data_IF_388818459811
#
_entry.id   IF_388818459811
#
_cell.length_a   1.000
_cell.length_b   1.000
_cell.length_c   1.000
_cell.angle_alpha   90.00
_cell.angle_beta   90.00
_cell.angle_gamma   90.00
#
_symmetry.space_group_name_H-M   'P 1'
#
loop_
_entity.id
_entity.type
_entity.pdbx_description
1 polymer ?
#
# COMPACT_ATOMS: atom_id res chain seq x y z
N UNK A 1 -18.21 -1.83 0.10
CA UNK A 1 -16.54 -2.91 -0.03
C UNK A 1 -16.50 -3.96 1.00
N UNK A 2 -16.32 -5.10 0.04
CA UNK A 2 -15.93 -6.35 0.70
C UNK A 2 -14.29 -6.22 1.35
N UNK A 3 -13.51 -6.07 0.59
CA UNK A 3 -12.22 -6.07 0.10
C UNK A 3 -11.50 -4.63 -0.18
N UNK A 4 -11.44 -3.76 0.62
CA UNK A 4 -11.05 -2.18 0.23
C UNK A 4 -9.54 -2.44 0.68
N UNK A 5 -8.46 -1.23 -0.42
CA UNK A 5 -6.94 -1.22 -0.13
C UNK A 5 -6.84 0.12 -0.01
N UNK A 6 -6.22 0.58 0.80
CA UNK A 6 -5.64 2.08 0.92
C UNK A 6 -4.48 2.28 0.36
N UNK A 7 -4.07 3.50 -0.26
CA UNK A 7 -2.62 3.77 -1.12
C UNK A 7 -2.44 5.18 -0.08
N UNK A 8 -0.97 5.08 0.69
CA UNK A 8 -1.02 6.57 1.20
C UNK A 8 -0.46 7.30 0.15
N UNK A 9 -0.13 8.47 0.05
CA UNK A 9 0.81 9.17 -0.90
C UNK A 9 1.67 10.17 0.07
N UNK A 10 2.22 10.48 -0.86
CA UNK A 10 2.83 12.41 -0.23
C UNK A 10 1.88 13.12 0.79
N UNK A 11 1.13 12.99 0.17
CA UNK A 11 0.05 13.96 0.97
C UNK A 11 -0.15 13.70 2.97
N UNK A 12 -0.08 12.83 2.99
CA UNK A 12 -0.25 11.83 4.57
C UNK A 12 0.93 12.60 4.83
N UNK A 13 1.86 12.21 4.14
CA UNK A 13 3.13 12.79 5.19
C UNK A 13 3.51 14.42 4.85
N UNK A 14 2.85 14.92 4.39
CA UNK A 14 2.84 16.26 4.37
C UNK A 14 1.89 16.90 5.53
N UNK A 15 1.13 16.23 5.81
CA UNK A 15 -0.24 16.24 6.93
C UNK A 15 0.07 15.70 7.93
N UNK A 16 1.67 15.40 8.45
CA UNK A 16 1.60 14.52 9.04
C UNK A 16 0.95 13.71 9.96
N UNK A 17 0.18 12.66 9.28
CA UNK A 17 -0.88 11.84 9.01
C UNK A 17 -0.42 10.45 9.54
N UNK A 18 0.67 9.76 9.42
CA UNK A 18 1.12 8.44 9.41
C UNK A 18 0.71 7.88 10.22
N UNK A 19 0.62 8.30 11.77
CA UNK A 19 -0.04 7.42 12.61
C UNK A 19 -1.49 7.32 12.31
N UNK A 20 -2.09 8.44 11.74
CA UNK A 20 -3.71 8.51 11.38
C UNK A 20 -3.87 7.37 10.25
N UNK A 21 -3.06 7.03 9.66
CA UNK A 21 -3.25 5.93 8.27
C UNK A 21 -2.88 4.75 8.80
N UNK A 22 -2.11 4.53 9.45
CA UNK A 22 -2.02 3.38 10.69
C UNK A 22 -3.41 3.05 11.55
N UNK A 23 -3.71 4.16 12.13
CA UNK A 23 -4.90 3.80 13.07
C UNK A 23 -6.14 3.15 12.74
N UNK A 24 -6.28 4.13 11.18
CA UNK A 24 -7.34 4.04 10.28
C UNK A 24 -7.43 2.56 9.80
N UNK A 25 -5.89 1.87 9.17
CA UNK A 25 -5.49 0.96 8.23
C UNK A 25 -6.05 -0.51 9.68
N UNK A 26 -5.48 -0.22 11.07
CA UNK A 26 -5.66 -1.08 11.78
C UNK A 26 -7.35 -1.69 12.44
N UNK A 27 -7.71 -0.20 12.69
CA UNK A 27 -8.67 -0.17 13.48
C UNK A 27 -10.11 -0.45 12.10
N UNK A 28 -9.78 -0.17 11.30
CA UNK A 28 -11.01 -0.65 9.91
C UNK A 28 -10.39 -2.05 9.25
N UNK A 29 -9.66 -2.90 9.60
CA UNK A 29 -8.93 -3.43 9.07
C UNK A 29 -8.73 -3.44 7.52
N UNK A 30 -8.45 -2.61 7.30
CA UNK A 30 -7.61 -2.31 6.03
C UNK A 30 -6.25 -2.42 5.38
N UNK A 31 -5.93 -3.35 4.60
CA UNK A 31 -4.51 -3.41 3.98
C UNK A 31 -4.07 -1.80 3.84
N UNK A 32 -2.85 -1.47 3.79
CA UNK A 32 -2.27 0.19 3.85
C UNK A 32 -1.04 -0.33 2.65
N UNK A 33 -1.01 0.28 1.60
CA UNK A 33 0.31 0.36 0.77
C UNK A 33 0.94 1.46 0.43
N UNK A 34 2.08 2.37 0.35
CA UNK A 34 2.44 3.18 0.26
C UNK A 34 2.78 3.42 -0.71
N UNK A 35 2.75 4.51 -1.70
CA UNK A 35 3.02 5.18 -2.87
C UNK A 35 4.51 4.81 -3.38
N UNK A 36 5.28 4.19 -4.46
CA UNK A 36 6.34 4.04 -4.43
C UNK A 36 7.41 5.10 -4.93
N UNK A 37 8.86 5.02 -4.28
CA UNK A 37 9.65 6.10 -4.11
C UNK A 37 9.25 7.72 -3.40
N UNK A 38 8.67 7.22 -2.38
CA UNK A 38 8.02 8.25 -1.56
C UNK A 38 8.76 8.06 -0.34
N UNK A 39 8.39 8.69 0.73
CA UNK A 39 9.09 8.92 2.16
C UNK A 39 7.97 7.40 2.76
N UNK A 40 8.27 6.91 3.51
CA UNK A 40 8.10 5.75 4.01
C UNK A 40 7.00 6.29 5.34
N UNK A 41 5.61 5.70 5.07
CA UNK A 41 4.44 6.12 6.13
C UNK A 41 4.24 5.23 7.27
N UNK A 42 4.28 3.94 6.75
CA UNK A 42 4.45 3.01 7.79
C UNK A 42 5.53 2.62 8.68
N UNK A 43 5.77 1.88 9.84
CA UNK A 43 6.52 0.75 9.88
C UNK A 43 6.04 -0.61 9.60
N UNK A 44 7.31 -0.89 9.04
CA UNK A 44 7.15 -2.52 8.72
C UNK A 44 6.51 -3.98 9.65
N UNK A 45 6.76 -2.71 10.76
CA UNK A 45 6.18 -4.02 11.82
C UNK A 45 4.56 -3.20 12.09
N UNK A 46 4.37 -2.46 11.13
CA UNK A 46 2.46 -2.52 11.34
C UNK A 46 2.01 -3.11 11.14
N UNK A 47 0.74 -3.83 11.63
CA UNK A 47 -0.32 -4.67 11.19
C UNK A 47 -0.83 -4.39 9.64
N UNK A 48 -0.83 -3.26 9.57
CA UNK A 48 -1.81 -2.29 8.13
C UNK A 48 -0.83 -2.75 7.57
N UNK A 49 0.42 -2.49 7.23
CA UNK A 49 1.34 -2.15 5.92
C UNK A 49 1.33 -3.65 5.28
N UNK A 50 1.13 -3.21 4.15
CA UNK A 50 1.79 -4.20 3.25
C UNK A 50 3.03 -4.04 2.16
N UNK A 51 3.35 -2.78 2.29
CA UNK A 51 4.37 -2.62 1.18
C UNK A 51 3.91 -1.27 0.21
N UNK A 52 4.60 -1.54 -0.70
CA UNK A 52 4.56 -0.86 -1.71
C UNK A 52 3.48 -1.11 -2.86
N UNK A 53 2.88 0.18 -2.84
CA UNK A 53 1.61 -0.34 -4.28
C UNK A 53 2.55 -0.38 -6.12
N UNK A 54 2.93 -1.33 -5.95
CA UNK A 54 3.93 -0.86 -6.96
C UNK A 54 4.12 -2.69 -7.68
N UNK A 55 3.28 -2.58 -8.86
CA UNK A 55 2.96 -3.99 -9.25
C UNK A 55 4.47 -4.93 -9.81
N UNK A 56 5.32 -3.18 -10.31
CA UNK A 56 7.12 -4.23 -10.83
C UNK A 56 8.03 -4.89 -9.84
N UNK A 57 7.46 -4.51 -9.16
CA UNK A 57 8.66 -5.02 -7.73
C UNK A 57 8.08 -5.65 -6.86
N UNK A 58 6.69 -5.42 -6.26
CA UNK A 58 6.25 -5.88 -5.36
C UNK A 58 4.65 -6.77 -5.72
N UNK A 59 5.04 -8.18 -5.54
CA UNK A 59 3.84 -9.21 -5.93
C UNK A 59 2.51 -9.42 -5.04
N UNK A 60 2.82 -8.73 -3.22
CA UNK A 60 2.07 -9.29 -3.00
C UNK A 60 0.81 -7.96 -3.15
N UNK A 61 1.41 -6.93 -3.59
CA UNK A 61 0.68 -5.29 -3.96
C UNK A 61 -0.08 -5.93 -5.11
N UNK A 62 -0.05 -6.59 -6.19
CA UNK A 62 -0.67 -7.29 -7.45
C UNK A 62 -1.74 -8.06 -7.46
N UNK A 63 -1.60 -9.07 -6.46
CA UNK A 63 -2.49 -9.79 -5.85
C UNK A 63 -3.59 -9.04 -4.90
N UNK A 64 -3.11 -8.02 -4.22
CA UNK A 64 -4.06 -7.74 -3.06
C UNK A 64 -4.86 -6.21 -4.44
N UNK A 65 -4.41 -5.85 -4.89
CA UNK A 65 -5.09 -4.54 -6.06
C UNK A 65 -6.27 -5.94 -6.93
N UNK A 66 -5.62 -6.79 -7.23
CA UNK A 66 -6.67 -7.62 -8.31
C UNK A 66 -7.67 -7.88 -7.86
N UNK A 67 -7.85 -8.35 -6.46
CA UNK A 67 -8.99 -8.75 -5.79
C UNK A 67 -9.89 -7.60 -5.29
N UNK A 68 -9.19 -6.23 -5.08
CA UNK A 68 -10.07 -5.28 -4.50
C UNK A 68 -11.28 -4.82 -5.14
N UNK A 69 -11.88 -4.41 -4.53
CA UNK A 69 -13.05 -4.03 -4.85
C UNK A 69 -13.73 -2.41 -4.44
N UNK A 70 -13.04 -2.16 -4.18
CA UNK A 70 -12.23 -0.49 -3.73
C UNK A 70 -10.76 0.11 -3.12
N UNK A 71 -10.68 0.82 -4.18
CA UNK A 71 -8.94 1.47 -3.93
C UNK A 71 -9.24 3.01 -3.29
N UNK A 72 -8.94 2.92 -2.26
CA UNK A 72 -8.83 4.55 -1.37
C UNK A 72 -7.47 5.21 -1.28
N UNK A 73 -7.50 6.19 -2.43
CA UNK A 73 -6.02 6.55 -2.79
C UNK A 73 -6.32 7.66 -1.64
N UNK A 74 -5.25 8.08 -1.00
CA UNK A 74 -5.12 9.17 0.27
C UNK A 74 -4.10 10.05 0.33
N UNK A 75 -3.91 11.09 0.05
CA UNK A 75 -3.08 12.17 -0.31
C UNK A 75 -2.06 11.78 -1.65
N UNK A 76 -2.33 11.27 -2.46
CA UNK A 76 -1.80 10.27 -3.75
C UNK A 76 -2.45 10.76 -5.10
N UNK A 77 -1.75 10.42 -6.28
CA UNK A 77 -2.10 10.42 -7.44
C UNK A 77 -1.69 9.04 -8.22
N UNK A 78 -2.56 8.66 -9.23
CA UNK A 78 -2.64 7.88 -10.08
C UNK A 78 -1.28 7.92 -11.21
N UNK A 79 0.15 8.42 -10.94
CA UNK A 79 0.94 8.42 -11.94
C UNK A 79 1.41 7.05 -12.44
N UNK A 80 2.44 7.37 -13.24
CA UNK A 80 3.03 6.40 -14.18
C UNK A 80 3.39 5.16 -13.57
N UNK A 81 3.68 5.12 -11.89
CA UNK A 81 4.35 4.16 -11.27
C UNK A 81 3.09 3.08 -10.61
N UNK A 82 1.56 4.19 -10.85
CA UNK A 82 0.78 3.24 -10.57
C UNK A 82 -0.07 3.06 -11.61
N UNK A 83 0.80 2.77 -12.99
CA UNK A 83 -0.20 2.42 -13.97
C UNK A 83 -1.27 3.03 -15.00
N UNK A 84 -0.93 4.71 -14.17
CA UNK A 84 -2.34 5.67 -14.13
C UNK A 84 -3.36 5.31 -14.32
N UNK A 85 -3.71 4.04 -13.06
CA UNK A 85 -4.63 3.85 -12.61
C UNK A 85 -5.10 2.68 -13.14
N UNK A 86 -4.38 2.07 -14.54
CA UNK A 86 -5.47 1.27 -15.09
C UNK A 86 -4.99 -0.10 -14.77
N UNK A 87 -6.15 -1.10 -15.39
CA UNK A 87 -5.64 -2.42 -15.11
C UNK A 87 -4.20 -2.98 -15.70
N UNK A 88 -3.72 -4.15 -15.83
CA UNK A 88 -4.38 -4.79 -14.67
C UNK A 88 -4.28 -4.95 -13.13
N UNK A 89 -2.99 -3.89 -12.88
CA UNK A 89 -3.28 -3.26 -11.57
C UNK A 89 -4.35 -2.88 -10.65
N UNK A 90 -5.22 -1.73 -11.42
CA UNK A 90 -6.49 -1.35 -11.09
C UNK A 90 -7.86 -2.09 -11.89
N UNK A 91 -8.22 -2.92 -10.89
CA UNK A 91 -9.10 -3.63 -11.81
C UNK A 91 -10.37 -3.06 -12.20
N UNK A 92 -10.95 -2.80 -13.67
CA UNK A 92 -12.03 -2.14 -14.23
C UNK A 92 -13.84 -2.35 -13.46
N UNK A 93 -13.77 -3.18 -12.40
CA UNK A 93 -14.75 -3.33 -11.35
C UNK A 93 -14.16 -2.93 -9.90
N UNK A 94 -13.37 -2.33 -10.20
CA UNK A 94 -12.58 -1.63 -8.09
C UNK A 94 -13.05 -0.07 -8.21
N UNK A 95 -14.10 0.17 -7.10
CA UNK A 95 -14.60 1.66 -7.16
C UNK A 95 -13.08 2.85 -7.29
N UNK A 96 -13.02 3.20 -7.34
CA UNK A 96 -11.70 4.40 -7.21
C UNK A 96 -12.27 5.49 -6.30
N UNK A 97 -11.91 5.49 -5.06
CA UNK A 97 -11.54 7.32 -4.19
C UNK A 97 -10.86 7.74 -3.92
N UNK A 98 -10.91 8.83 -4.32
CA UNK A 98 -9.21 9.53 -4.16
C UNK A 98 -9.60 10.96 -3.21
N UNK A 99 -8.55 10.96 -2.50
CA UNK A 99 -8.46 12.17 -0.97
C UNK A 99 -7.28 12.83 -1.40
N UNK A 100 -7.47 14.24 -1.56
CA UNK A 100 -6.37 14.98 -1.51
C UNK A 100 -6.86 16.41 -1.22
N UNK A 101 -5.48 16.86 -1.02
CA UNK A 101 -5.71 18.82 -0.29
C UNK A 101 -5.49 19.77 -1.36
N UNK A 102 -5.38 19.10 -2.76
CA UNK A 102 -4.87 19.94 -4.33
C UNK A 102 -6.19 19.53 -5.11
N UNK A 103 -6.94 20.37 -5.61
CA UNK A 103 -7.54 19.82 -6.52
C UNK A 103 -7.00 19.77 -8.23
N UNK A 104 -5.99 20.25 -8.26
CA UNK A 104 -4.45 19.48 -9.28
C UNK A 104 -4.45 17.93 -9.57
N UNK A 105 -4.35 17.66 -8.11
CA UNK A 105 -3.70 15.97 -7.86
C UNK A 105 -5.14 15.18 -7.79
N UNK A 106 -6.68 14.93 -8.11
CA UNK A 106 -7.64 14.65 -7.93
C UNK A 106 -7.87 14.08 -9.56
N UNK A 107 -8.77 13.30 -9.50
CA UNK A 107 -8.56 12.78 -11.35
C UNK A 107 -7.45 12.55 -12.22
N UNK A 108 -6.36 12.60 -11.47
CA UNK A 108 -5.17 12.81 -12.81
C UNK A 108 -4.84 11.25 -13.11
N UNK A 109 -4.84 11.73 -14.10
CA UNK A 109 -4.89 10.27 -15.35
C UNK A 109 -6.19 9.45 -15.21
N UNK A 110 -6.74 9.10 -14.34
CA UNK A 110 -7.72 8.16 -14.30
C UNK A 110 -8.95 9.03 -12.90
N UNK A 111 -10.08 9.57 -13.77
CA UNK A 111 -11.10 9.98 -13.16
C UNK A 111 -11.81 8.87 -12.21
N UNK A 112 -12.02 9.27 -10.78
CA UNK A 112 -12.00 8.64 -9.50
C UNK A 112 -14.00 8.73 -9.86
N UNK A 113 -14.30 7.93 -8.81
CA UNK A 113 -15.59 7.03 -9.20
C UNK A 113 -16.57 8.31 -7.71
N UNK A 114 -15.40 8.64 -6.96
CA UNK A 114 -15.55 9.34 -5.69
C UNK A 114 -14.22 10.23 -5.44
N UNK A 115 -14.46 12.00 -5.48
CA UNK A 115 -13.32 12.62 -5.08
C UNK A 115 -14.16 13.23 -4.13
N UNK A 116 -12.66 13.93 -3.10
CA UNK A 116 -12.77 14.11 -2.09
C UNK A 116 -11.76 15.41 -2.18
N UNK A 117 -11.78 16.36 -2.00
CA UNK A 117 -10.84 17.63 -1.35
C UNK A 117 -10.99 17.63 -0.38
N UNK A 118 -9.93 17.03 0.29
CA UNK A 118 -10.04 17.73 1.97
C UNK A 118 -8.32 17.04 2.33
N UNK A 119 -7.80 17.78 3.11
CA UNK A 119 -6.75 17.55 4.21
C UNK A 119 -6.45 16.17 4.64
N UNK A 120 -5.30 15.57 4.01
CA UNK A 120 -5.57 13.69 4.19
C UNK A 120 -5.70 13.53 5.88
N UNK A 121 -5.01 14.27 7.00
CA UNK A 121 -5.73 13.92 8.32
C UNK A 121 -6.80 14.22 8.55
N UNK A 122 -7.31 15.09 8.19
CA UNK A 122 -8.40 15.53 9.05
C UNK A 122 -9.42 14.44 8.40
N UNK A 123 -9.67 13.74 6.84
CA UNK A 123 -9.96 12.69 6.36
C UNK A 123 -9.65 11.77 7.14
N UNK A 124 -8.66 11.09 7.31
CA UNK A 124 -8.31 9.81 8.24
C UNK A 124 -9.17 9.90 9.39
N UNK A 125 -8.98 11.18 10.17
CA UNK A 125 -9.59 11.18 11.62
C UNK A 125 -11.54 11.05 11.61
N UNK A 126 -11.65 11.55 10.37
CA UNK A 126 -13.38 11.09 10.37
C UNK A 126 -13.72 10.14 9.92
N UNK A 127 -12.77 8.89 9.34
CA UNK A 127 -12.68 8.19 8.89
C UNK A 127 -12.61 6.52 9.94
N UNK A 128 -12.28 7.26 10.83
CA UNK A 128 -11.82 6.61 12.29
C UNK A 128 -12.96 6.53 13.31
N UNK A 129 -13.57 7.91 13.06
CA UNK A 129 -14.70 8.24 13.53
C UNK A 129 -15.92 7.36 13.98
N UNK A 130 -16.09 7.14 11.83
CA UNK A 130 -17.38 6.44 12.01
C UNK A 130 -17.31 4.66 12.41
N UNK A 131 -15.72 4.14 12.98
CA UNK A 131 -15.57 3.14 14.16
C UNK A 131 -16.36 2.05 13.37
N UNK A 132 -16.97 0.90 13.72
CA UNK A 132 -17.71 -0.37 13.50
C UNK A 132 -18.31 -0.34 12.37
N UNK A 133 -19.01 0.79 12.42
CA UNK A 133 -20.18 1.26 10.96
C UNK A 133 -19.38 1.15 9.98
N UNK A 134 -18.17 1.58 9.47
CA UNK A 134 -17.31 1.39 8.23
C UNK A 134 -16.79 -0.18 8.05
N UNK A 135 -17.06 -0.77 9.15
CA UNK A 135 -16.54 -2.13 8.42
C UNK A 135 -17.91 -3.01 8.61
N UNK A 136 -18.92 -2.30 8.18
CA UNK A 136 -19.73 -3.61 7.49
C UNK A 136 -20.05 -4.01 6.71
N UNK A 137 -20.29 -5.29 6.18
CA UNK A 137 -20.44 -6.03 5.16
C UNK A 137 -18.74 -6.27 4.34
N UNK A 138 -17.79 -5.67 4.84
CA UNK A 138 -16.26 -6.84 4.76
C UNK A 138 -16.06 -8.18 5.23
N UNK A 139 -15.15 -8.30 4.30
CA UNK A 139 -14.47 -9.84 4.39
C UNK A 139 -13.11 -9.70 5.77
N UNK A 140 -13.93 -10.13 6.87
CA UNK A 140 -13.07 -10.00 8.42
C UNK A 140 -11.44 -10.82 8.07
N UNK A 141 -11.49 -11.66 7.72
CA UNK A 141 -10.01 -12.07 6.86
C UNK A 141 -9.20 -11.31 6.39
N UNK A 142 -9.90 -10.39 5.31
CA UNK A 142 -8.56 -10.00 4.63
C UNK A 142 -7.53 -9.14 4.81
N UNK A 143 -7.87 -8.13 5.75
CA UNK A 143 -6.21 -8.05 6.76
C UNK A 143 -5.21 -8.50 6.58
N UNK A 144 -5.90 -9.89 7.54
CA UNK A 144 -4.79 -10.72 7.95
C UNK A 144 -4.37 -12.05 6.43
N UNK A 145 -5.32 -12.45 5.38
CA UNK A 145 -5.43 -12.60 3.76
C UNK A 145 -3.94 -12.08 3.48
N UNK A 146 -3.78 -10.20 3.25
CA UNK A 146 -2.75 -9.50 2.72
C UNK A 146 -1.40 -9.85 3.62
N UNK A 147 -1.81 -9.51 5.29
CA UNK A 147 -0.91 -9.86 6.06
C UNK A 147 0.49 -11.47 5.45
N UNK A 148 -0.58 -12.12 5.54
CA UNK A 148 0.11 -13.81 5.38
C UNK A 148 0.82 -13.76 3.69
N UNK A 149 0.39 -13.27 3.07
CA UNK A 149 1.01 -12.86 1.05
C UNK A 149 2.19 -12.47 1.51
N UNK A 150 2.11 -11.03 2.03
CA UNK A 150 3.41 -10.61 2.28
C UNK A 150 4.43 -11.06 3.66
N UNK A 151 4.11 -11.91 4.09
CA UNK A 151 5.07 -12.46 5.25
C UNK A 151 5.38 -13.96 4.01
N UNK A 152 4.97 -14.30 3.49
CA UNK A 152 5.38 -15.69 2.69
C UNK A 152 6.24 -14.68 1.55
N UNK A 153 5.87 -13.84 1.29
CA UNK A 153 6.18 -13.57 -0.42
C UNK A 153 8.09 -12.70 0.56
N UNK A 154 8.31 -12.29 1.35
CA UNK A 154 9.09 -11.76 2.50
C UNK A 154 10.07 -12.60 2.17
N UNK A 155 9.66 -14.14 3.29
CA UNK A 155 10.71 -15.08 3.68
C UNK A 155 11.01 -15.71 2.37
N UNK A 156 10.27 -16.04 1.07
CA UNK A 156 10.85 -16.58 -0.25
C UNK A 156 11.92 -15.49 -1.12
N UNK A 157 11.74 -13.89 -0.94
CA UNK A 157 12.77 -13.27 -0.94
C UNK A 157 14.20 -13.53 -0.69
N UNK A 158 13.74 -13.91 0.78
CA UNK A 158 14.80 -13.73 1.49
C UNK A 158 15.98 -15.13 1.35
N UNK A 159 15.07 -16.19 1.12
CA UNK A 159 15.53 -17.44 0.45
C UNK A 159 16.05 -17.33 -0.52
N UNK A 160 15.69 -16.88 -1.72
CA UNK A 160 16.19 -16.76 -3.37
C UNK A 160 17.26 -16.01 -2.65
N UNK A 161 17.30 -14.77 -2.44
CA UNK A 161 18.72 -13.88 -1.98
C UNK A 161 19.63 -14.88 -1.45
N UNK A 162 19.29 -15.76 -0.39
CA UNK A 162 20.67 -16.61 0.07
C UNK A 162 21.32 -17.75 -0.57
N UNK A 163 20.11 -18.16 -1.91
CA UNK A 163 20.33 -19.70 -2.51
C UNK A 163 21.27 -18.77 -3.58
N UNK A 164 20.69 -17.48 -4.10
CA UNK A 164 21.85 -16.80 -5.16
C UNK A 164 23.08 -16.43 -4.81
N UNK A 165 23.21 -15.89 -3.61
CA UNK A 165 24.21 -15.77 -3.04
C UNK A 165 25.65 -16.93 -2.62
N UNK A 166 25.22 -17.83 -2.38
CA UNK A 166 25.27 -19.66 -2.40
C UNK A 166 26.37 -19.45 -3.36
N UNK A 167 25.82 -19.22 -5.02
CA UNK A 167 26.52 -19.69 -6.04
C UNK A 167 27.73 -19.52 -6.29
N UNK A 168 28.35 -19.56 -7.41
CA UNK A 168 29.94 -19.79 -7.52
C UNK A 168 30.48 -18.21 -8.45
N UNK A 169 29.13 -17.73 -9.10
CA UNK A 169 29.19 -16.66 -9.63
C UNK A 169 29.36 -15.42 -8.96
N UNK A 170 29.33 -15.65 -7.65
CA UNK A 170 29.16 -14.23 -6.76
C UNK A 170 30.99 -14.35 -6.16
N UNK A 171 31.59 -15.28 -6.69
CA UNK A 171 32.97 -15.72 -6.32
C UNK A 171 33.67 -15.11 -4.64
N UNK A 172 32.88 -14.91 -3.63
CA UNK A 172 33.23 -14.41 -2.37
C UNK A 172 32.92 -12.46 -2.11
N UNK A 173 32.59 -12.47 -3.60
CA UNK A 173 31.77 -11.19 -3.09
C UNK A 173 30.40 -11.20 -2.09
N UNK A 174 30.22 -9.67 -1.87
CA UNK A 174 28.86 -9.61 -1.47
C UNK A 174 27.44 -9.09 -2.18
N UNK A 175 27.00 -10.47 -2.27
CA UNK A 175 25.42 -10.29 -3.16
C UNK A 175 24.72 -9.09 -2.73
N UNK A 176 24.64 -8.37 -3.79
CA UNK A 176 23.91 -6.53 -3.52
C UNK A 176 22.62 -6.50 -2.51
N UNK A 177 21.79 -7.40 -2.14
CA UNK A 177 20.88 -7.69 -1.54
C UNK A 177 20.82 -7.99 -0.18
N UNK A 178 21.90 -9.24 -0.45
CA UNK A 178 22.40 -9.09 1.18
C UNK A 178 23.15 -7.68 1.88
N UNK A 179 23.84 -7.53 1.10
CA UNK A 179 24.24 -6.18 1.75
C UNK A 179 23.40 -4.75 2.32
N UNK A 180 21.93 -5.20 1.49
CA UNK A 180 20.71 -4.33 1.73
C UNK A 180 20.29 -4.63 2.76
N UNK A 181 19.94 -5.98 2.97
CA UNK A 181 19.23 -6.79 4.18
C UNK A 181 19.93 -6.43 5.30
N UNK A 182 21.41 -6.55 5.39
CA UNK A 182 22.39 -6.08 6.51
C UNK A 182 22.67 -4.70 6.79
N UNK A 183 22.31 -3.94 5.92
CA UNK A 183 22.37 -2.25 6.20
C UNK A 183 20.79 -2.00 6.64
N UNK A 184 20.20 -2.71 6.38
CA UNK A 184 18.60 -2.93 6.75
C UNK A 184 18.28 -2.98 8.04
N UNK A 185 19.17 -3.96 9.06
CA UNK A 185 19.13 -4.38 10.10
C UNK A 185 19.92 -3.83 11.35
N UNK A 186 20.91 -2.96 10.77
CA UNK A 186 21.85 -2.12 11.43
C UNK A 186 21.41 -0.90 12.02
#
# INVERSE_FOLDING_TARGET
>A
AKRPIRIGGHGVWWAGAEERLEEAGRKLGIPVFNVPYHQKLLSEQSAAYMGLADIHQYHPSEDAFGEADLVLMVGGRLDNQMNFGNPPLFPRGAELVCVNGSHEEVDFNRAADMTLLSDPGAFLDALVSLGDTARDGRDAAWLEHNRQRRSEWVAKMHADVDAEASTAEFGGRIHPLHLALDVQQA
#
